data_IF_341666631481
#
_entry.id   IF_341666631481
#
_cell.length_a   1.000
_cell.length_b   1.000
_cell.length_c   1.000
_cell.angle_alpha   90.00
_cell.angle_beta   90.00
_cell.angle_gamma   90.00
#
_symmetry.space_group_name_H-M   'P 1'
#
loop_
_entity.id
_entity.type
_entity.pdbx_description
1 polymer ?
#
# COMPACT_ATOMS: atom_id res chain seq x y z
N UNK A 1 -18.27 -12.99 -9.35
CA UNK A 1 -17.30 -12.27 -8.71
C UNK A 1 -17.59 -10.77 -8.76
N UNK A 2 -18.22 -10.22 -8.00
CA UNK A 2 -18.27 -8.66 -7.55
C UNK A 2 -16.72 -7.89 -7.77
N UNK A 3 -16.34 -7.87 -8.25
CA UNK A 3 -14.97 -7.12 -8.20
C UNK A 3 -15.06 -5.88 -7.73
N UNK A 4 -14.35 -5.32 -6.32
CA UNK A 4 -14.34 -4.41 -6.00
C UNK A 4 -13.61 -3.71 -6.40
N UNK A 5 -14.29 -2.32 -6.42
CA UNK A 5 -13.98 -1.15 -6.90
C UNK A 5 -12.56 -0.62 -5.84
N UNK A 6 -11.02 -0.88 -7.21
CA UNK A 6 -10.49 -0.07 -6.18
C UNK A 6 -10.71 1.00 -5.32
N UNK A 7 -9.90 1.30 -4.40
CA UNK A 7 -10.77 2.23 -3.24
C UNK A 7 -8.97 3.15 -3.09
N UNK A 8 -7.92 3.09 -3.83
CA UNK A 8 -6.95 4.06 -4.04
C UNK A 8 -6.34 4.11 -5.31
N UNK A 9 -6.34 4.69 -6.21
CA UNK A 9 -5.36 5.19 -7.14
C UNK A 9 -4.27 5.44 -7.29
N UNK A 10 -2.87 5.64 -7.56
CA UNK A 10 -1.56 5.96 -7.30
C UNK A 10 -1.29 6.32 -8.74
N UNK A 11 -1.45 7.72 -9.39
CA UNK A 11 -0.91 8.01 -10.72
C UNK A 11 0.39 8.26 -10.53
N UNK A 12 1.22 8.00 -11.87
CA UNK A 12 2.66 8.15 -11.11
C UNK A 12 3.19 7.83 -13.07
N UNK A 13 4.65 8.17 -12.98
CA UNK A 13 5.59 7.77 -14.15
C UNK A 13 6.47 6.20 -13.76
N UNK A 14 6.59 6.30 -12.60
CA UNK A 14 7.53 4.97 -12.18
C UNK A 14 6.61 3.77 -11.20
N UNK A 15 6.35 3.20 -11.96
CA UNK A 15 4.88 2.22 -11.31
C UNK A 15 5.91 1.27 -9.77
N UNK A 16 7.08 0.72 -10.38
CA UNK A 16 7.75 0.17 -9.33
C UNK A 16 7.96 0.95 -8.18
N UNK A 17 8.78 1.70 -8.16
CA UNK A 17 9.15 2.88 -7.17
C UNK A 17 8.03 3.62 -6.12
N UNK A 18 6.76 3.92 -6.97
CA UNK A 18 4.97 4.16 -6.40
C UNK A 18 4.62 2.76 -5.59
N UNK A 19 4.85 1.77 -6.00
CA UNK A 19 4.72 0.53 -5.26
C UNK A 19 5.10 -0.31 -3.69
N UNK A 20 6.85 -0.14 -3.80
CA UNK A 20 7.48 0.47 -3.12
C UNK A 20 7.32 1.12 -1.83
N UNK A 21 7.19 2.27 -2.22
CA UNK A 21 6.86 3.60 -1.39
C UNK A 21 5.52 3.52 -0.78
N UNK A 22 4.50 3.05 -1.05
CA UNK A 22 3.24 3.28 -0.78
C UNK A 22 2.86 2.43 0.02
N UNK A 23 3.01 1.01 -0.73
CA UNK A 23 2.47 -0.49 0.10
C UNK A 23 3.78 -1.23 0.21
N UNK A 24 5.09 -0.87 0.04
CA UNK A 24 6.32 -1.52 1.00
C UNK A 24 5.99 -2.85 0.07
N UNK A 25 5.27 -3.02 -1.24
CA UNK A 25 5.57 -4.31 -1.75
C UNK A 25 6.06 -4.04 -3.45
N UNK A 26 6.96 -5.23 -3.79
CA UNK A 26 6.98 -5.22 -5.88
C UNK A 26 5.31 -5.03 -6.40
N UNK A 27 5.47 -5.16 -7.75
CA UNK A 27 4.93 -4.38 -8.89
C UNK A 27 3.88 -5.86 -8.80
N UNK A 28 4.27 -6.50 -8.18
CA UNK A 28 3.07 -8.16 -8.11
C UNK A 28 2.29 -8.27 -7.05
N UNK A 29 2.51 -7.53 -6.06
CA UNK A 29 2.06 -7.60 -4.68
C UNK A 29 1.23 -6.29 -4.28
N UNK A 30 0.93 -5.78 -5.35
CA UNK A 30 -0.13 -5.06 -5.35
C UNK A 30 -1.59 -5.15 -4.40
N UNK A 31 -2.30 -5.16 -3.28
CA UNK A 31 -3.76 -5.20 -3.04
C UNK A 31 -4.30 -4.86 -3.93
N UNK A 32 -5.40 -5.60 -3.80
CA UNK A 32 -6.57 -6.04 -4.72
C UNK A 32 -7.15 -4.70 -4.88
N UNK A 33 -7.27 -3.63 -3.44
CA UNK A 33 -8.40 -2.87 -3.54
C UNK A 33 -7.35 -1.28 -3.97
N UNK A 34 -6.18 -1.53 -4.23
CA UNK A 34 -5.52 -0.59 -4.83
C UNK A 34 -4.96 -0.83 -6.25
N UNK A 35 -4.77 0.47 -7.41
CA UNK A 35 -4.42 0.17 -8.68
C UNK A 35 -3.16 1.65 -8.82
N UNK A 36 -2.26 1.04 -10.06
CA UNK A 36 -1.43 2.13 -10.13
C UNK A 36 -1.97 2.06 -11.96
N UNK A 37 -1.74 4.35 -11.86
CA UNK A 37 -1.88 4.60 -13.37
C UNK A 37 -0.76 5.23 -13.62
N UNK A 38 -0.25 4.38 -14.49
CA UNK A 38 1.20 4.54 -15.06
C UNK A 38 1.52 5.52 -16.14
N UNK A 39 0.45 5.76 -17.26
CA UNK A 39 -0.10 6.11 -18.42
C UNK A 39 -1.20 7.31 -19.00
N UNK A 40 -1.12 7.43 -19.67
CA UNK A 40 -2.91 8.36 -19.72
C UNK A 40 -3.81 7.75 -20.05
N UNK A 41 -3.66 6.91 -20.85
CA UNK A 41 -5.04 5.90 -20.77
C UNK A 41 -5.45 5.11 -19.21
N UNK A 42 -4.82 4.73 -18.26
CA UNK A 42 -4.88 4.13 -17.29
C UNK A 42 -5.21 5.16 -16.11
N UNK A 43 -4.91 6.91 -16.39
CA UNK A 43 -5.55 7.78 -16.04
C UNK A 43 -7.00 8.03 -16.22
N UNK A 44 -7.17 8.08 -17.54
CA UNK A 44 -8.52 8.02 -18.42
C UNK A 44 -9.21 6.73 -17.47
N UNK A 45 -9.03 5.48 -17.48
CA UNK A 45 -10.02 4.39 -16.62
C UNK A 45 -9.84 4.59 -15.64
N UNK A 46 -9.44 5.74 -14.53
CA UNK A 46 -9.93 6.11 -13.19
C UNK A 46 -11.22 6.37 -13.75
N UNK A 47 -12.61 5.94 -12.69
CA UNK A 47 -14.14 6.18 -12.42
C UNK A 47 -13.99 7.38 -11.79
N UNK A 48 -14.92 8.20 -12.66
CA UNK A 48 -15.55 9.56 -12.00
C UNK A 48 -16.01 9.26 -10.94
N UNK A 49 -15.59 10.16 -9.86
CA UNK A 49 -15.70 10.17 -8.10
C UNK A 49 -15.04 9.59 -7.71
N UNK A 50 -13.98 8.87 -7.87
CA UNK A 50 -12.51 8.25 -7.28
C UNK A 50 -12.55 9.65 -5.91
N UNK A 51 -12.34 9.63 -5.21
CA UNK A 51 -11.83 10.01 -3.89
C UNK A 51 -10.98 10.20 -3.31
N UNK A 52 -9.92 8.72 -3.90
CA UNK A 52 -8.56 8.57 -3.01
C UNK A 52 -7.49 8.54 -4.16
N UNK A 53 -6.70 9.35 -4.68
CA UNK A 53 -5.80 9.38 -5.45
C UNK A 53 -4.54 10.03 -4.98
N UNK A 54 -3.54 9.40 -5.04
CA UNK A 54 -2.18 9.64 -4.87
C UNK A 54 -1.83 10.23 -6.01
N UNK A 55 -0.76 10.87 -6.25
CA UNK A 55 0.08 11.30 -7.35
C UNK A 55 1.55 11.66 -6.89
N UNK A 56 2.40 10.44 -7.58
CA UNK A 56 4.10 10.60 -7.41
C UNK A 56 4.50 10.28 -8.39
N UNK A 57 5.42 11.48 -9.10
CA UNK A 57 5.74 12.07 -10.59
C UNK A 57 7.22 12.24 -9.95
N UNK A 58 8.19 11.65 -10.84
CA UNK A 58 9.72 12.26 -11.06
C UNK A 58 9.59 14.10 -11.44
N UNK A 59 10.64 14.59 -11.64
CA UNK A 59 10.28 15.67 -12.30
C UNK A 59 11.27 15.66 -13.94
N UNK A 60 10.12 14.71 -14.66
CA UNK A 60 10.42 14.76 -16.60
C UNK A 60 9.61 15.35 -16.98
N UNK A 61 9.87 15.33 -18.48
CA UNK A 61 8.69 15.89 -19.31
C UNK A 61 7.52 14.85 -19.25
N UNK A 62 7.70 13.45 -19.18
CA UNK A 62 6.37 12.25 -19.02
C UNK A 62 5.75 12.64 -18.08
N UNK A 63 6.48 13.09 -16.76
CA UNK A 63 5.34 12.91 -15.39
C UNK A 63 5.11 14.57 -15.49
N UNK A 64 5.17 15.61 -15.99
CA UNK A 64 4.50 16.94 -16.39
C UNK A 64 3.54 16.42 -16.82
N UNK A 65 3.51 15.67 -18.39
CA UNK A 65 2.35 15.56 -19.54
C UNK A 65 1.24 14.65 -18.35
N UNK A 66 1.27 13.36 -17.45
CA UNK A 66 0.57 12.54 -16.64
C UNK A 66 0.20 13.78 -15.61
N UNK A 67 0.72 14.53 -14.96
CA UNK A 67 0.48 15.49 -13.86
C UNK A 67 -1.13 16.72 -14.25
N UNK A 68 -0.44 16.86 -15.63
CA UNK A 68 -1.72 17.64 -16.08
C UNK A 68 -3.02 17.52 -16.49
N UNK A 69 -3.06 15.62 -17.24
CA UNK A 69 -3.89 14.96 -17.23
C UNK A 69 -4.85 15.20 -16.05
N UNK A 70 -3.89 14.81 -15.50
CA UNK A 70 -4.49 14.59 -13.80
C UNK A 70 -5.26 15.85 -13.28
N UNK A 71 -4.47 16.78 -13.46
CA UNK A 71 -4.67 18.38 -13.22
C UNK A 71 -5.91 18.55 -13.63
N UNK A 72 -6.31 18.37 -15.01
CA UNK A 72 -7.39 19.22 -16.03
C UNK A 72 -8.57 18.02 -15.57
N UNK A 73 -7.99 16.90 -14.72
CA UNK A 73 -9.81 16.22 -14.39
C UNK A 73 -10.18 16.00 -13.46
N UNK A 74 -9.06 16.77 -12.11
CA UNK A 74 -9.46 17.90 -10.70
C UNK A 74 -10.37 18.30 -11.56
N UNK A 75 -10.07 19.41 -12.56
CA UNK A 75 -10.89 20.80 -12.62
C UNK A 75 -11.95 20.61 -13.27
N UNK A 76 -12.13 19.81 -14.17
CA UNK A 76 -13.51 18.87 -14.26
C UNK A 76 -14.11 18.72 -12.94
N UNK A 77 -14.03 18.23 -11.86
CA UNK A 77 -14.52 17.69 -10.60
C UNK A 77 -14.67 16.14 -11.37
N UNK A 78 -14.43 15.56 -12.51
CA UNK A 78 -14.36 14.13 -12.35
C UNK A 78 -13.82 13.45 -10.89
N UNK A 79 -12.16 13.76 -11.16
CA UNK A 79 -11.48 13.35 -9.77
C UNK A 79 -12.09 14.23 -8.57
N UNK A 80 -12.05 13.37 -7.68
CA UNK A 80 -12.11 14.01 -6.08
C UNK A 80 -11.61 14.32 -5.01
N UNK A 81 -10.70 15.41 -4.78
CA UNK A 81 -9.86 14.79 -3.55
C UNK A 81 -10.28 14.48 -2.36
N UNK A 82 -9.88 13.70 -1.39
CA UNK A 82 -10.89 13.13 -0.28
C UNK A 82 -11.10 14.30 0.31
N UNK A 83 -12.42 14.27 1.10
CA UNK A 83 -13.37 15.83 1.96
C UNK A 83 -12.54 15.87 2.84
N UNK A 84 -12.49 17.01 4.13
CA UNK A 84 -11.23 17.17 4.67
C UNK A 84 -11.95 16.73 6.01
N UNK A 85 -13.13 15.97 6.05
CA UNK A 85 -13.57 15.44 7.13
C UNK A 85 -13.19 13.55 7.51
N UNK A 86 -12.60 13.52 6.05
CA UNK A 86 -12.00 12.09 5.52
C UNK A 86 -10.80 12.43 6.05
N UNK A 87 -10.43 13.48 5.53
CA UNK A 87 -8.65 13.17 5.78
C UNK A 87 -8.40 13.95 7.56
N UNK A 88 -8.80 14.34 8.13
CA UNK A 88 -9.24 14.48 9.36
C UNK A 88 -9.20 12.76 10.45
N UNK A 89 -10.30 12.01 9.59
CA UNK A 89 -10.44 10.79 10.20
C UNK A 89 -9.15 9.95 9.96
N UNK A 90 -8.54 10.31 8.86
CA UNK A 90 -7.00 9.45 8.54
C UNK A 90 -6.08 9.84 9.49
N UNK A 91 -5.81 10.72 9.89
CA UNK A 91 -5.28 11.63 10.74
C UNK A 91 -5.01 11.03 12.58
N UNK A 92 -6.50 10.76 12.95
CA UNK A 92 -7.08 9.88 13.69
C UNK A 92 -6.45 8.80 13.97
N UNK A 93 -6.41 7.75 12.98
CA UNK A 93 -6.15 6.75 12.84
C UNK A 93 -4.53 6.39 12.56
N UNK A 94 -4.16 7.20 12.20
CA UNK A 94 -2.78 7.27 12.10
C UNK A 94 -2.51 7.48 13.44
N UNK A 95 -2.76 8.34 14.53
CA UNK A 95 -2.51 8.61 16.01
C UNK A 95 -2.57 7.25 16.57
N UNK A 96 -3.86 6.57 16.46
CA UNK A 96 -4.36 5.53 16.99
C UNK A 96 -3.03 4.41 16.76
N UNK A 97 -2.59 4.37 15.33
CA UNK A 97 -1.64 3.63 14.89
C UNK A 97 -0.15 3.62 15.82
N UNK A 98 -0.29 4.94 15.74
CA UNK A 98 1.47 5.48 16.77
C UNK A 98 1.19 5.33 17.71
N UNK A 99 -0.21 5.25 18.70
CA UNK A 99 0.10 5.17 20.23
C UNK A 99 0.00 3.49 20.46
N UNK A 100 -0.19 2.59 19.47
CA UNK A 100 0.20 1.06 19.62
C UNK A 100 1.76 0.53 19.84
N UNK A 101 1.85 -0.09 20.74
CA UNK A 101 3.41 -0.44 21.45
C UNK A 101 3.56 -1.39 20.08
N UNK A 102 4.79 -1.22 19.39
CA UNK A 102 5.74 -1.52 18.66
C UNK A 102 5.35 -3.57 18.56
N UNK A 103 4.76 -4.03 17.65
CA UNK A 103 4.12 -5.13 17.60
C UNK A 103 5.76 -6.02 17.67
N UNK A 104 6.72 -5.61 16.67
CA UNK A 104 8.22 -5.90 16.46
C UNK A 104 8.73 -6.19 18.21
N UNK A 105 8.48 -5.36 19.05
CA UNK A 105 9.31 -5.76 20.20
C UNK A 105 8.58 -6.52 21.33
N UNK A 106 7.44 -6.94 20.99
CA UNK A 106 7.04 -8.28 21.33
C UNK A 106 6.81 -9.67 21.17
N UNK A 107 7.63 -9.67 19.78
CA UNK A 107 8.01 -10.99 18.89
C UNK A 107 9.52 -11.32 19.50
N UNK A 108 10.13 -10.39 19.93
CA UNK A 108 11.65 -10.26 20.18
C UNK A 108 11.62 -10.57 22.18
N UNK A 109 10.46 -10.30 22.65
CA UNK A 109 10.51 -10.48 24.06
C UNK A 109 10.38 -12.00 23.90
N UNK A 110 9.06 -13.16 22.93
CA UNK A 110 8.90 -14.42 23.17
C UNK A 110 10.23 -15.24 22.85
N UNK A 111 11.33 -14.70 21.85
CA UNK A 111 12.23 -15.13 21.56
C UNK A 111 13.55 -15.28 22.48
N UNK A 112 13.03 -14.52 23.64
CA UNK A 112 14.33 -14.59 25.01
C UNK A 112 13.81 -15.02 26.61
N UNK A 113 12.68 -16.14 26.11
CA UNK A 113 12.31 -16.55 27.09
C UNK A 113 13.11 -17.97 27.07
N UNK A 114 14.04 -18.40 27.94
CA UNK A 114 14.49 -19.62 28.75
C UNK A 114 13.78 -20.63 28.66
N UNK A 115 13.42 -21.73 27.46
CA UNK A 115 13.24 -22.92 27.20
C UNK A 115 13.70 -24.02 28.89
N UNK A 116 12.77 -23.97 29.83
CA UNK A 116 12.94 -24.69 31.22
C UNK A 116 11.59 -25.83 30.39
N UNK A 117 11.51 -26.71 29.67
CA UNK A 117 11.05 -27.87 30.00
C UNK A 117 11.76 -28.87 29.51
N UNK A 118 12.15 -29.87 30.54
CA UNK A 118 12.74 -31.14 29.82
C UNK A 118 11.97 -32.10 28.31
N UNK A 119 12.63 -32.12 27.37
CA UNK A 119 12.48 -33.24 26.60
C UNK A 119 13.03 -34.63 26.66
N UNK A 120 12.77 -35.85 27.05
CA UNK A 120 13.37 -36.64 27.25
C UNK A 120 14.38 -37.50 26.19
N UNK A 121 15.29 -37.32 25.77
CA UNK A 121 16.40 -37.84 24.64
C UNK A 121 15.15 -39.06 23.99
N UNK A 122 14.95 -38.98 23.05
CA UNK A 122 14.58 -40.28 22.17
C UNK A 122 15.64 -40.64 20.93
N UNK A 123 16.28 -42.12 20.98
CA UNK A 123 17.36 -42.43 20.60
C UNK A 123 17.67 -42.23 18.80
N UNK A 124 18.62 -41.71 18.57
CA UNK A 124 18.94 -42.79 17.02
C UNK A 124 18.61 -44.03 16.38
N UNK A 125 17.40 -43.45 15.68
CA UNK A 125 17.03 -45.06 14.39
C UNK A 125 17.15 -44.31 13.00
N UNK A 126 17.73 -43.78 11.63
CA UNK A 126 18.45 -45.09 11.14
C UNK A 126 18.45 -44.85 9.35
N UNK A 127 19.74 -44.86 8.76
CA UNK A 127 19.58 -44.74 7.72
C UNK A 127 18.43 -45.76 6.43
N UNK A 128 17.67 -45.49 5.40
CA UNK A 128 17.13 -45.61 4.64
C UNK A 128 17.94 -45.72 3.11
N UNK A 129 18.27 -46.31 2.80
CA UNK A 129 19.03 -46.93 1.69
C UNK A 129 18.67 -45.56 -0.05
#
# INVERSE_FOLDING_TARGET
MTMSRPRLYVVTDDAVWACLSVFGCGLYGLPEWAAIASDADAIAAIPSGSLHIACWHSSTAESRFLQRICTERWAARELITAPSDWLVRIEELIAKRDQLPDVDARRQESANQPENQETPKHARAGKWH
#
